data_IF_946918475999
#
_entry.id   IF_946918475999
#
_cell.length_a   1.000
_cell.length_b   1.000
_cell.length_c   1.000
_cell.angle_alpha   90.00
_cell.angle_beta   90.00
_cell.angle_gamma   90.00
#
_symmetry.space_group_name_H-M   'P 1'
#
loop_
_entity.id
_entity.type
_entity.pdbx_description
1 polymer ?
#
# COMPACT_ATOMS: atom_id res chain seq x y z
N UNK A 1 13.67 -2.28 -0.86
CA UNK A 1 12.63 -0.93 -0.98
C UNK A 1 13.13 0.18 -0.19
N UNK A 2 12.82 -0.60 1.06
CA UNK A 2 13.63 0.16 1.94
C UNK A 2 14.82 0.89 2.26
N UNK A 3 15.92 0.18 1.33
CA UNK A 3 17.30 0.92 1.22
C UNK A 3 17.23 1.96 0.36
N UNK A 4 16.41 1.72 -0.52
CA UNK A 4 16.04 2.73 -1.95
C UNK A 4 15.51 3.94 -0.95
N UNK A 5 14.65 3.92 -0.39
CA UNK A 5 14.07 4.62 0.00
C UNK A 5 14.86 6.14 1.19
N UNK A 6 16.02 4.95 1.34
CA UNK A 6 16.87 5.93 2.43
C UNK A 6 17.80 6.54 1.36
N UNK A 7 18.19 6.10 0.18
CA UNK A 7 19.13 6.82 -1.08
C UNK A 7 18.15 7.77 -1.38
N UNK A 8 17.19 7.71 -1.90
CA UNK A 8 16.16 9.07 -2.00
C UNK A 8 16.82 9.70 -0.73
N UNK A 9 15.50 9.78 0.31
CA UNK A 9 16.29 10.83 1.56
C UNK A 9 17.45 11.27 1.24
N UNK A 10 18.24 10.33 0.99
CA UNK A 10 20.24 10.87 1.78
C UNK A 10 20.23 11.99 0.06
N UNK A 11 19.80 11.97 -0.91
CA UNK A 11 19.76 12.72 -1.70
C UNK A 11 18.86 14.10 -1.89
N UNK A 12 18.66 14.26 -1.02
CA UNK A 12 17.78 15.59 -0.72
C UNK A 12 15.73 15.48 -0.67
N UNK A 13 15.81 14.35 -1.24
CA UNK A 13 14.07 14.12 -1.51
C UNK A 13 13.45 13.86 -0.25
N UNK A 14 12.20 14.99 -0.44
CA UNK A 14 11.29 15.22 0.60
C UNK A 14 9.98 14.01 0.06
N UNK A 15 9.14 13.75 1.62
CA UNK A 15 8.07 13.12 1.51
C UNK A 15 6.86 13.75 0.48
N UNK A 16 6.85 14.97 0.85
CA UNK A 16 6.03 15.43 0.37
C UNK A 16 6.24 15.09 -1.55
N UNK A 17 7.67 15.53 -1.67
CA UNK A 17 7.57 15.19 -2.71
C UNK A 17 7.16 13.79 -4.00
N UNK A 18 7.22 12.59 -2.95
CA UNK A 18 7.13 11.55 -2.87
C UNK A 18 5.51 11.59 -3.45
N UNK A 19 4.46 11.39 -2.36
CA UNK A 19 3.51 12.07 -2.17
C UNK A 19 2.75 12.83 -3.54
N UNK A 20 3.53 13.96 -3.90
CA UNK A 20 2.99 14.62 -4.87
C UNK A 20 2.88 13.57 -6.78
N UNK A 21 4.54 12.99 -6.70
CA UNK A 21 4.57 12.12 -7.85
C UNK A 21 3.26 11.26 -7.85
N UNK A 22 3.09 10.03 -6.32
CA UNK A 22 2.06 9.11 -6.65
C UNK A 22 1.04 9.95 -6.64
N UNK A 23 0.54 11.05 -6.83
CA UNK A 23 -0.98 11.28 -7.21
C UNK A 23 -1.14 11.33 -8.41
N UNK A 24 0.23 11.76 -9.55
CA UNK A 24 0.32 11.17 -11.28
C UNK A 24 0.30 9.70 -11.25
N UNK A 25 0.28 8.79 -10.11
CA UNK A 25 0.01 7.41 -10.96
C UNK A 25 -2.02 7.23 -11.38
N UNK A 26 -1.47 6.98 -12.78
CA UNK A 26 -2.98 6.82 -13.97
C UNK A 26 -3.86 5.77 -13.11
N UNK A 27 -4.90 6.15 -12.42
CA UNK A 27 -6.07 5.03 -11.95
C UNK A 27 -6.85 4.85 -13.78
N UNK A 28 -7.42 3.29 -13.48
CA UNK A 28 -7.49 2.79 -14.89
C UNK A 28 -9.02 3.21 -14.99
N UNK A 29 -9.60 4.26 -15.94
CA UNK A 29 -10.74 5.55 -16.12
C UNK A 29 -12.14 4.86 -15.04
N UNK A 30 -11.99 3.51 -14.78
CA UNK A 30 -13.58 2.86 -14.51
C UNK A 30 -13.42 2.39 -13.03
N UNK A 31 -12.37 2.22 -12.56
CA UNK A 31 -11.96 1.56 -11.12
C UNK A 31 -12.61 2.30 -10.10
N UNK A 32 -12.25 3.69 -10.66
CA UNK A 32 -13.27 4.68 -8.84
C UNK A 32 -14.49 4.71 -9.12
N UNK A 33 -15.18 4.66 -10.15
CA UNK A 33 -17.06 4.40 -10.13
C UNK A 33 -17.05 2.97 -10.08
N UNK A 34 -16.53 1.72 -10.38
CA UNK A 34 -16.77 0.77 -10.41
C UNK A 34 -16.89 0.43 -8.58
N UNK A 35 -15.57 0.90 -7.57
CA UNK A 35 -15.14 0.85 -6.40
C UNK A 35 -16.12 1.40 -5.67
N UNK A 36 -16.96 2.71 -5.59
CA UNK A 36 -18.10 3.24 -5.47
C UNK A 36 -18.84 3.05 -5.52
N UNK A 37 -19.57 2.36 -6.37
CA UNK A 37 -21.15 1.58 -6.91
C UNK A 37 -20.91 -0.01 -6.36
N UNK A 38 -20.05 -0.78 -5.67
CA UNK A 38 -19.45 -1.93 -5.26
C UNK A 38 -19.79 -1.24 -3.68
N UNK A 39 -19.16 -0.08 -3.17
CA UNK A 39 -19.37 0.07 -2.18
C UNK A 39 -20.55 0.22 -1.60
N UNK A 40 -22.06 1.33 -2.13
CA UNK A 40 -22.66 1.70 -1.91
C UNK A 40 -23.64 0.52 -1.93
N UNK A 41 -23.28 -0.34 -2.53
CA UNK A 41 -24.48 -1.95 -2.36
C UNK A 41 -24.01 -2.74 -1.36
N UNK A 42 -22.87 -2.08 -0.75
CA UNK A 42 -22.87 -2.86 0.58
C UNK A 42 -21.80 -4.00 0.78
N UNK A 43 -21.04 -4.10 -0.25
CA UNK A 43 -20.03 -5.19 -0.89
C UNK A 43 -19.15 -4.57 0.32
N UNK A 44 -18.12 -5.51 0.96
CA UNK A 44 -16.98 -5.47 1.38
C UNK A 44 -15.60 -5.66 0.47
N UNK A 45 -15.35 -4.46 0.62
CA UNK A 45 -14.10 -4.36 -0.08
C UNK A 45 -12.77 -4.32 1.00
N UNK A 46 -11.83 -5.24 -0.32
CA UNK A 46 -10.38 -5.36 0.61
C UNK A 46 -9.28 -5.26 -0.49
N UNK A 47 -8.02 -4.48 -0.31
CA UNK A 47 -6.67 -4.60 -0.91
C UNK A 47 -6.00 -5.64 -0.25
N UNK A 48 -5.39 -6.53 -1.52
CA UNK A 48 -3.96 -6.96 -1.29
C UNK A 48 -3.16 -6.26 -2.28
N UNK A 49 -1.90 -6.40 -1.88
CA UNK A 49 -1.23 -5.79 -2.50
C UNK A 49 0.36 -5.55 -1.89
N UNK A 50 1.55 -5.90 -2.81
CA UNK A 50 2.77 -6.05 -2.57
C UNK A 50 3.73 -4.85 -2.69
N UNK A 51 2.40 -3.56 -2.49
CA UNK A 51 3.26 -2.48 -2.65
C UNK A 51 3.91 -1.90 -1.19
N UNK A 52 3.13 -1.03 -0.86
CA UNK A 52 3.46 -0.37 0.92
C UNK A 52 2.49 0.52 0.98
N UNK A 53 1.72 0.35 2.53
CA UNK A 53 0.72 1.64 3.18
C UNK A 53 0.88 2.77 2.53
N UNK A 54 1.85 2.96 2.46
CA UNK A 54 2.00 4.77 2.72
C UNK A 54 1.82 5.07 0.76
N UNK A 55 2.23 4.11 -0.12
CA UNK A 55 1.92 4.05 -1.14
C UNK A 55 0.50 4.10 -1.55
N UNK A 56 -0.32 2.95 -1.29
CA UNK A 56 -1.34 2.55 -1.73
C UNK A 56 -2.46 3.65 -0.67
N UNK A 57 -1.91 4.19 0.04
CA UNK A 57 -3.04 5.17 0.97
C UNK A 57 -2.63 6.34 0.53
N UNK A 58 -1.41 6.81 -0.27
CA UNK A 58 -1.62 7.81 -0.90
C UNK A 58 -2.64 8.19 -2.30
N UNK A 59 -2.81 7.28 -3.03
CA UNK A 59 -3.40 7.05 -4.20
C UNK A 59 -4.57 6.76 -3.97
N UNK A 60 -5.35 5.78 -3.11
CA UNK A 60 -6.54 6.21 -2.32
C UNK A 60 -6.89 7.35 -1.80
N UNK A 61 -6.47 8.07 -1.54
CA UNK A 61 -6.67 9.48 -0.85
C UNK A 61 -6.70 10.41 -2.20
N UNK A 62 -5.58 10.49 -2.63
CA UNK A 62 -5.97 11.19 -3.51
C UNK A 62 -6.78 10.91 -4.86
N UNK A 63 -7.81 9.45 -5.23
CA UNK A 63 -8.74 9.00 -5.63
C UNK A 63 -10.10 9.17 -4.79
N UNK A 64 -10.50 9.52 -3.97
CA UNK A 64 -11.36 9.01 -3.19
C UNK A 64 -12.08 8.21 -2.76
N UNK A 65 -11.41 7.52 -2.90
CA UNK A 65 -11.53 5.96 -2.32
C UNK A 65 -11.19 5.23 -0.98
N UNK A 66 -10.24 5.77 -0.32
CA UNK A 66 -9.37 5.33 0.82
C UNK A 66 -10.68 4.61 1.37
N UNK A 67 -11.58 5.12 2.33
CA UNK A 67 -12.91 5.04 2.89
C UNK A 67 -13.82 3.73 2.40
N UNK A 68 -13.79 3.65 1.09
CA UNK A 68 -14.29 2.19 0.49
C UNK A 68 -13.76 1.30 1.09
N UNK A 69 -12.82 0.94 1.54
CA UNK A 69 -11.84 -0.52 1.98
C UNK A 69 -12.13 -0.49 3.60
N UNK A 70 -12.51 -2.07 3.71
CA UNK A 70 -12.51 -2.22 5.24
C UNK A 70 -10.95 -2.33 5.56
N UNK A 71 -10.20 -2.81 4.73
CA UNK A 71 -8.90 -3.36 5.01
C UNK A 71 -7.83 -3.35 3.76
N UNK A 72 -6.92 -3.26 4.47
CA UNK A 72 -5.84 -2.93 3.58
C UNK A 72 -4.39 -3.80 4.01
N UNK A 73 -4.40 -4.81 3.15
CA UNK A 73 -3.01 -5.49 3.55
C UNK A 73 -1.97 -5.65 2.62
N UNK A 74 -1.31 -4.66 2.87
CA UNK A 74 0.00 -4.52 2.48
C UNK A 74 1.40 -4.21 3.31
N UNK A 75 2.40 -4.40 2.53
CA UNK A 75 3.35 -4.12 3.48
C UNK A 75 3.64 -2.45 4.62
N UNK A 76 3.80 -3.18 5.76
CA UNK A 76 3.91 -1.92 6.34
C UNK A 76 4.91 -1.24 6.28
N UNK A 77 4.49 0.38 6.44
CA UNK A 77 5.45 1.46 6.24
C UNK A 77 5.29 2.31 6.96
N UNK A 78 5.89 3.40 7.61
CA UNK A 78 5.81 4.54 8.36
C UNK A 78 6.84 5.73 7.90
N UNK A 79 6.85 6.93 8.55
CA UNK A 79 7.66 8.24 8.16
C UNK A 79 8.77 7.69 9.69
N UNK A 80 9.76 7.99 9.77
CA UNK A 80 10.63 7.88 11.28
C UNK A 80 10.89 9.72 11.40
N UNK A 81 11.27 9.91 12.92
CA UNK A 81 11.47 10.75 13.25
C UNK A 81 12.54 11.87 12.30
N UNK A 82 13.82 11.43 11.71
CA UNK A 82 14.03 11.87 10.58
C UNK A 82 13.55 12.21 9.26
N UNK A 83 11.97 11.85 9.17
CA UNK A 83 11.35 11.90 8.25
C UNK A 83 11.50 11.42 7.19
N UNK A 84 12.37 10.31 6.66
CA UNK A 84 12.38 9.08 5.74
C UNK A 84 11.48 7.72 6.38
N UNK A 85 10.91 7.68 4.77
CA UNK A 85 9.54 6.21 4.52
C UNK A 85 10.65 5.17 5.15
N UNK A 86 10.45 4.68 5.97
CA UNK A 86 10.21 2.93 6.36
C UNK A 86 9.34 2.21 5.82
N UNK A 87 10.11 0.98 5.60
CA UNK A 87 9.07 -0.20 4.16
C UNK A 87 9.40 -1.12 5.54
N UNK A 88 8.76 -2.19 5.84
CA UNK A 88 9.13 -3.09 6.13
C UNK A 88 8.27 -4.40 5.54
N UNK A 89 8.55 -5.60 5.21
CA UNK A 89 7.94 -6.37 4.18
C UNK A 89 6.84 -6.84 5.27
N UNK A 90 5.44 -7.42 4.45
CA UNK A 90 4.42 -7.81 5.02
C UNK A 90 5.03 -9.60 5.40
N UNK A 91 5.43 -10.00 6.47
CA UNK A 91 5.29 -11.41 6.81
C UNK A 91 4.48 -11.60 8.00
N UNK A 92 3.48 -12.54 7.43
CA UNK A 92 3.09 -13.24 9.15
C UNK A 92 3.90 -14.37 9.23
N UNK A 93 4.71 -14.65 9.77
CA UNK A 93 5.53 -15.71 10.60
C UNK A 93 4.70 -17.03 11.00
N UNK A 94 3.33 -16.54 10.85
CA UNK A 94 2.32 -17.61 11.90
C UNK A 94 1.95 -18.32 10.30
N UNK A 95 2.28 -18.85 9.59
CA UNK A 95 1.82 -20.01 8.42
C UNK A 95 2.23 -20.92 8.44
N UNK A 96 1.77 -22.44 9.06
CA UNK A 96 1.90 -23.60 9.21
C UNK A 96 1.95 -24.12 8.21
N UNK A 97 3.05 -23.74 7.20
CA UNK A 97 2.73 -24.45 6.23
C UNK A 97 4.07 -25.30 5.79
N UNK A 98 3.34 -26.38 5.70
CA UNK A 98 4.16 -27.89 5.58
C UNK A 98 5.99 -27.80 4.49
N UNK A 99 5.95 -27.05 3.41
CA UNK A 99 6.14 -27.18 2.77
C UNK A 99 6.86 -25.17 2.19
N UNK A 100 8.63 -25.58 1.32
CA UNK A 100 8.72 -24.67 1.41
C UNK A 100 8.06 -23.10 0.63
N UNK A 101 7.38 -22.88 0.85
CA UNK A 101 6.52 -21.31 0.59
C UNK A 101 7.74 -20.05 -0.16
N UNK A 102 7.80 -19.94 -1.41
CA UNK A 102 8.68 -18.47 -1.75
C UNK A 102 7.75 -17.68 -1.33
N UNK A 103 8.39 -16.91 -0.29
CA UNK A 103 8.02 -15.80 0.49
C UNK A 103 7.04 -14.59 0.35
N UNK A 104 6.74 -14.73 -0.84
CA UNK A 104 5.52 -13.38 -1.48
C UNK A 104 4.28 -13.79 -1.77
N UNK A 105 3.65 -14.79 -1.72
CA UNK A 105 1.95 -15.26 -2.09
C UNK A 105 1.16 -15.97 -0.68
N UNK A 106 1.50 -15.91 0.63
CA UNK A 106 1.08 -16.10 1.95
C UNK A 106 0.93 -14.88 2.63
N UNK A 107 0.35 -13.88 2.01
CA UNK A 107 -0.55 -13.52 2.65
C UNK A 107 -1.83 -13.75 3.44
N UNK A 108 -1.77 -14.19 4.46
CA UNK A 108 -3.13 -14.66 5.18
C UNK A 108 -4.07 -13.30 4.99
N UNK A 109 -5.07 -13.62 4.01
CA UNK A 109 -6.31 -12.39 4.03
C UNK A 109 -7.18 -12.84 5.20
N UNK A 110 -6.87 -12.55 6.33
CA UNK A 110 -7.95 -12.78 7.58
C UNK A 110 -8.98 -11.48 7.29
#
# INVERSE_FOLDING_TARGET
>A
MDTMMKEIHARGKIMQGIKEVLKWVPVIPRVVPAIKEAYALGYDLRIVSDANLFFVETILKHSGINDCFSKINTNPSYVDDEGKLRISPYYDFDHKCNNSCVLQTCARVS
#
